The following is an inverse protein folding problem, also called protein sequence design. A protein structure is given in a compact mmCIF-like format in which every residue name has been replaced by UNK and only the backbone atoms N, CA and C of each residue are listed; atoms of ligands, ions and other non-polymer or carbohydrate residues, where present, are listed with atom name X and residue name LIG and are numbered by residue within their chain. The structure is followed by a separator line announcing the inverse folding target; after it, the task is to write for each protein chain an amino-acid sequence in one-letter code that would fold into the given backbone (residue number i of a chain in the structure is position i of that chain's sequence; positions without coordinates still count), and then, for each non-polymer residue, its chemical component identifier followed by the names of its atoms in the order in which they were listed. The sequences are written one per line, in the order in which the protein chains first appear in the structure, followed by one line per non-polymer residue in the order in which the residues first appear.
data_IF_430972523784
#
_entry.id   IF_430972523784
#
_cell.length_a   1.000
_cell.length_b   1.000
_cell.length_c   1.000
_cell.angle_alpha   90.00
_cell.angle_beta   90.00
_cell.angle_gamma   90.00
#
_symmetry.space_group_name_H-M   'P 1'
#
loop_
_entity.id
_entity.type
_entity.pdbx_description
1 polymer ?
#
# COMPACT_ATOMS: atom_id res chain seq x y z
N UNK A 1 -18.44 5.98 -13.11
CA UNK A 1 -17.47 6.37 -11.11
C UNK A 1 -17.16 4.82 -10.59
N UNK A 2 -16.50 4.20 -10.16
CA UNK A 2 -15.93 3.11 -9.18
C UNK A 2 -16.13 3.89 -8.20
N UNK A 3 -17.19 2.74 -7.42
CA UNK A 3 -16.97 3.64 -5.55
C UNK A 3 -16.32 2.81 -4.84
N UNK A 4 -15.59 3.53 -3.60
CA UNK A 4 -14.80 2.89 -2.88
C UNK A 4 -14.75 1.39 -2.44
N UNK A 5 -13.51 0.91 -2.95
CA UNK A 5 -13.44 -0.46 -2.69
C UNK A 5 -14.04 -0.62 -0.93
N UNK A 6 -14.41 -1.45 -0.91
CA UNK A 6 -14.57 -1.59 1.09
C UNK A 6 -13.70 -3.01 1.33
N UNK A 7 -13.31 -3.09 2.14
CA UNK A 7 -12.50 -3.77 3.14
C UNK A 7 -13.59 -4.24 4.25
N UNK A 8 -14.34 -5.10 3.86
CA UNK A 8 -15.40 -5.16 4.77
C UNK A 8 -14.45 -6.15 6.09
N UNK A 9 -13.45 -6.91 6.10
CA UNK A 9 -12.90 -7.39 7.49
C UNK A 9 -12.68 -6.52 8.31
N UNK A 10 -11.89 -4.91 8.25
CA UNK A 10 -11.51 -4.13 8.85
C UNK A 10 -12.12 -2.46 9.14
N UNK A 11 -12.85 -2.41 7.91
CA UNK A 11 -13.87 -1.74 8.76
C UNK A 11 -13.35 -0.34 7.73
N UNK A 12 -12.56 -0.68 6.72
CA UNK A 12 -11.56 0.73 6.46
C UNK A 12 -12.18 0.98 5.04
N UNK A 13 -12.50 2.43 4.56
CA UNK A 13 -12.91 2.60 3.30
C UNK A 13 -11.74 3.31 2.92
N UNK A 14 -11.28 2.62 1.30
CA UNK A 14 -10.14 3.21 0.83
C UNK A 14 -10.80 3.86 -0.33
N UNK A 15 -9.98 4.86 -0.17
CA UNK A 15 -9.96 5.82 -2.01
C UNK A 15 -8.92 5.77 -2.95
N UNK A 16 -8.95 4.96 -4.09
CA UNK A 16 -8.04 4.23 -4.30
C UNK A 16 -7.34 5.60 -5.76
N UNK A 17 -8.42 6.23 -6.60
CA UNK A 17 -8.11 7.33 -7.29
C UNK A 17 -7.51 8.31 -6.06
N UNK A 18 -7.63 8.90 -5.49
CA UNK A 18 -7.36 9.90 -4.25
C UNK A 18 -5.55 9.53 -3.89
N UNK A 19 -5.88 8.46 -3.84
CA UNK A 19 -4.27 7.69 -3.14
C UNK A 19 -3.21 7.69 -4.43
N UNK A 20 -3.68 7.17 -5.74
CA UNK A 20 -2.81 7.19 -6.97
C UNK A 20 -2.55 8.29 -6.95
N UNK A 21 -3.66 9.46 -6.81
CA UNK A 21 -2.87 10.86 -6.87
C UNK A 21 -2.28 11.56 -6.09
N UNK A 22 -2.28 11.30 -4.72
CA UNK A 22 -1.52 11.48 -3.88
C UNK A 22 0.11 10.73 -4.18
N UNK A 23 -0.16 9.72 -4.44
CA UNK A 23 1.09 9.17 -4.63
C UNK A 23 2.17 9.83 -5.84
N UNK A 24 1.51 10.07 -7.01
CA UNK A 24 1.82 10.60 -8.02
C UNK A 24 2.62 12.13 -7.54
N UNK A 25 1.69 13.39 -6.76
CA UNK A 25 2.08 14.39 -6.40
C UNK A 25 3.86 14.18 -5.38
N UNK A 26 3.44 13.23 -4.50
CA UNK A 26 4.36 13.07 -3.55
C UNK A 26 5.95 12.99 -4.79
N UNK A 27 5.70 11.78 -5.58
CA UNK A 27 6.79 11.33 -6.36
C UNK A 27 7.15 12.71 -7.52
N UNK A 28 6.03 13.53 -7.68
CA UNK A 28 7.18 14.95 -8.37
C UNK A 28 7.51 16.18 -7.03
N UNK A 29 6.84 16.08 -6.09
CA UNK A 29 7.69 16.83 -5.06
C UNK A 29 9.02 16.34 -4.88
N UNK A 30 9.49 14.94 -4.90
CA UNK A 30 10.65 14.68 -4.06
C UNK A 30 11.56 14.86 -5.26
N UNK A 31 11.28 14.45 -6.53
CA UNK A 31 11.59 14.79 -7.80
C UNK A 31 12.42 16.17 -7.92
N UNK A 32 11.43 16.97 -7.64
CA UNK A 32 11.66 18.92 -7.78
C UNK A 32 13.17 18.94 -6.63
N UNK A 33 12.61 18.14 -5.49
CA UNK A 33 13.63 18.24 -4.55
C UNK A 33 14.98 17.60 -5.04
N UNK A 34 14.85 16.90 -6.01
CA UNK A 34 16.13 15.54 -5.87
C UNK A 34 16.51 14.77 -4.97
N UNK A 35 15.37 14.46 -4.11
CA UNK A 35 15.13 13.50 -3.36
C UNK A 35 15.46 12.04 -3.79
N UNK A 36 15.23 12.06 -4.94
CA UNK A 36 14.95 10.64 -5.68
C UNK A 36 15.22 10.62 -7.32
N UNK A 37 15.87 9.60 -7.58
CA UNK A 37 16.62 9.89 -8.74
C UNK A 37 15.43 9.74 -10.16
N UNK A 38 15.78 9.73 -11.28
CA UNK A 38 15.22 9.82 -12.71
C UNK A 38 14.18 8.19 -12.23
N UNK A 39 14.79 7.42 -12.50
CA UNK A 39 14.46 5.92 -12.00
C UNK A 39 13.59 5.16 -11.42
N UNK A 40 14.18 5.87 -10.19
CA UNK A 40 13.11 6.02 -9.11
C UNK A 40 11.58 5.94 -9.09
N UNK A 41 11.84 7.46 -9.71
CA UNK A 41 10.54 8.10 -9.81
C UNK A 41 9.78 7.38 -10.64
N UNK A 42 10.57 7.50 -12.17
CA UNK A 42 10.08 6.27 -13.08
C UNK A 42 9.22 5.00 -12.93
N UNK A 43 10.15 4.26 -12.27
CA UNK A 43 9.84 2.42 -11.17
C UNK A 43 8.48 2.90 -10.33
N UNK A 44 8.32 3.85 -9.78
CA UNK A 44 7.33 3.92 -8.83
C UNK A 44 6.08 4.30 -9.39
N UNK A 45 5.99 5.44 -10.29
CA UNK A 45 5.45 5.89 -11.34
C UNK A 45 4.07 5.02 -12.10
N UNK A 46 5.67 4.18 -13.07
CA UNK A 46 4.98 2.57 -13.88
C UNK A 46 4.08 2.10 -12.68
N UNK A 47 4.77 1.35 -11.63
CA UNK A 47 3.85 0.87 -10.57
C UNK A 47 2.44 1.18 -10.52
N UNK A 48 2.50 2.30 -10.07
CA UNK A 48 1.17 3.21 -9.69
C UNK A 48 0.04 3.00 -10.91
N UNK A 49 0.72 2.73 -12.35
CA UNK A 49 -0.39 2.90 -13.26
C UNK A 49 -1.09 1.73 -13.49
N UNK A 50 -1.26 0.86 -12.70
CA UNK A 50 -1.87 -0.35 -12.30
C UNK A 50 -3.89 0.30 -12.06
N UNK A 51 -4.31 -0.25 -12.27
CA UNK A 51 -5.66 0.28 -12.74
C UNK A 51 -6.62 -0.92 -10.80
N UNK A 52 -5.49 -1.25 -10.43
CA UNK A 52 -6.16 -1.79 -9.47
C UNK A 52 -6.73 -0.81 -8.14
N UNK A 53 -7.79 -1.42 -7.77
CA UNK A 53 -8.50 -0.28 -6.43
C UNK A 53 -8.78 -1.29 -5.35
N UNK A 54 -7.37 -2.25 -5.15
CA UNK A 54 -6.68 -2.87 -4.21
C UNK A 54 -5.95 -2.18 -3.51
N UNK A 55 -6.34 -2.13 -1.91
CA UNK A 55 -5.92 -1.59 -0.45
C UNK A 55 -4.71 -2.21 -0.48
N UNK A 56 -4.48 -3.60 -0.56
CA UNK A 56 -3.23 -4.06 -0.43
C UNK A 56 -2.23 -4.07 -1.30
N UNK A 57 -3.04 -3.87 -2.41
CA UNK A 57 -2.12 -4.20 -3.79
C UNK A 57 -1.13 -2.43 -3.62
N UNK A 58 -2.25 -1.32 -3.79
CA UNK A 58 -1.55 -0.41 -3.14
C UNK A 58 -0.39 0.15 -2.26
N UNK A 59 -0.74 -0.51 -1.33
CA UNK A 59 -0.03 -0.35 -0.23
C UNK A 59 1.35 -0.86 -0.05
N UNK A 60 0.91 -2.50 -0.70
CA UNK A 60 2.31 -3.52 -1.20
C UNK A 60 3.38 -2.37 -2.34
N UNK A 61 2.61 -1.92 -3.63
CA UNK A 61 3.71 -0.79 -4.17
C UNK A 61 4.08 0.04 -3.64
N UNK A 62 3.37 0.82 -2.86
CA UNK A 62 4.16 2.25 -2.03
C UNK A 62 5.34 1.58 -0.65
N UNK A 63 5.42 0.24 -0.31
CA UNK A 63 6.32 -0.47 0.54
C UNK A 63 7.58 -0.85 -0.14
N UNK A 64 7.40 -1.43 -1.57
CA UNK A 64 8.39 -1.75 -2.19
C UNK A 64 9.10 -0.95 -2.64
N UNK A 65 8.53 0.62 -3.03
CA UNK A 65 9.32 1.85 -3.39
C UNK A 65 9.63 2.85 -1.88
N UNK A 66 10.55 1.78 -1.25
CA UNK A 66 10.97 2.48 0.56
C UNK A 66 11.23 3.48 0.19
N UNK A 67 11.67 3.70 -0.54
CA UNK A 67 13.49 4.91 -1.57
C UNK A 67 12.03 6.02 -1.40
N UNK A 68 11.31 5.90 -2.20
CA UNK A 68 10.44 6.91 -2.89
C UNK A 68 9.14 7.61 -1.84
N UNK A 69 8.30 6.21 -1.23
CA UNK A 69 7.48 6.62 0.15
C UNK A 69 7.93 6.42 1.20
N UNK A 70 8.57 5.38 2.03
CA UNK A 70 9.06 4.90 3.29
C UNK A 70 8.30 5.10 4.43
N UNK A 71 8.53 6.31 5.52
CA UNK A 71 7.66 5.75 6.61
C UNK A 71 6.59 6.92 6.05
N UNK A 72 6.21 7.75 4.79
CA UNK A 72 4.91 8.42 4.48
C UNK A 72 4.12 7.44 4.20
N UNK A 73 4.24 6.28 3.51
CA UNK A 73 3.31 5.66 3.18
C UNK A 73 1.91 6.06 2.89
N UNK A 74 2.21 5.77 4.74
CA UNK A 74 0.27 5.84 5.37
C UNK A 74 -0.03 7.48 4.99
N UNK A 75 1.16 8.28 4.60
CA UNK A 75 -0.14 9.68 4.67
C UNK A 75 -0.51 10.02 3.43
N UNK A 76 -0.03 8.72 2.23
CA UNK A 76 -0.16 9.03 0.80
C UNK A 76 -1.81 7.92 0.65
N UNK A 77 -2.11 6.79 1.52
CA UNK A 77 -3.07 6.04 1.40
C UNK A 77 -4.32 7.09 1.78
N UNK A 78 -5.07 7.07 1.09
CA UNK A 78 -6.64 8.03 1.34
C UNK A 78 -7.83 7.06 1.77
N UNK A 79 -8.73 7.88 2.40
CA UNK A 79 -9.43 6.95 3.32
C UNK A 79 -10.09 7.43 4.76
N UNK A 80 -10.96 6.40 4.95
CA UNK A 80 -11.39 6.43 6.53
C UNK A 80 -11.79 5.11 7.11
N UNK A 81 -11.57 5.53 8.54
CA UNK A 81 -12.38 4.06 8.99
C UNK A 81 -13.57 4.49 9.47
N UNK A 82 -14.40 3.14 9.27
CA UNK A 82 -15.92 3.00 9.85
C UNK A 82 -15.74 2.29 11.01
N UNK A 83 -16.25 3.06 11.87
CA UNK A 83 -16.39 2.56 13.42
C UNK A 83 -15.20 2.76 14.58
N UNK A 84 -15.44 2.28 15.53
CA UNK A 84 -14.19 1.77 16.57
C UNK A 84 -13.21 2.69 16.92
N UNK A 85 -13.37 4.21 16.91
CA UNK A 85 -12.30 5.32 17.52
C UNK A 85 -11.19 5.15 17.35
N UNK A 86 -10.81 3.98 16.64
CA UNK A 86 -9.50 3.95 16.26
C UNK A 86 -9.35 4.95 14.96
N UNK A 87 -7.88 6.19 15.15
CA UNK A 87 -7.43 6.31 14.11
C UNK A 87 -7.03 6.02 12.87
N UNK A 88 -7.27 6.41 11.44
CA UNK A 88 -7.36 5.82 10.09
C UNK A 88 -5.65 5.42 10.03
N UNK A 89 -4.85 6.00 10.71
CA UNK A 89 -3.44 5.57 10.38
C UNK A 89 -3.38 4.16 11.47
N UNK A 90 -3.69 4.02 12.42
CA UNK A 90 -3.56 2.95 13.32
C UNK A 90 -4.26 1.59 12.56
N UNK A 91 -5.68 2.34 12.45
CA UNK A 91 -6.37 1.30 11.32
C UNK A 91 -5.80 0.53 9.68
N UNK A 92 -5.05 1.59 9.56
CA UNK A 92 -3.84 0.70 7.98
C UNK A 92 -2.84 0.25 8.85
N UNK A 93 -1.82 0.67 9.54
CA UNK A 93 -0.63 -0.08 10.49
C UNK A 93 -0.98 -1.08 11.03
N UNK A 94 -2.42 -1.40 11.65
CA UNK A 94 -2.66 -2.98 12.01
C UNK A 94 -3.32 -3.68 10.83
N UNK A 95 -3.69 -3.43 10.02
CA UNK A 95 -3.94 -3.96 8.69
C UNK A 95 -3.21 -4.87 8.09
N UNK A 96 -2.08 -3.89 8.14
CA UNK A 96 -0.84 -4.20 7.65
C UNK A 96 -0.03 -5.92 8.54
N UNK A 97 0.23 -5.34 9.33
CA UNK A 97 0.54 -6.16 10.49
C UNK A 97 -0.60 -7.28 10.41
N UNK A 98 -1.41 -7.65 10.66
CA UNK A 98 -2.38 -8.65 10.37
C UNK A 98 -2.32 -9.36 9.45
N UNK A 99 -2.54 -8.67 7.96
CA UNK A 99 -2.41 -9.48 6.68
C UNK A 99 -0.71 -9.99 6.70
N UNK A 100 0.30 -9.48 7.11
CA UNK A 100 1.37 -10.66 6.88
C UNK A 100 1.57 -11.49 8.09
N UNK A 101 1.27 -11.60 8.89
CA UNK A 101 0.79 -12.33 9.70
C UNK A 101 0.12 -13.38 9.52
N UNK A 102 -1.15 -13.43 8.73
CA UNK A 102 -1.77 -14.30 7.86
C UNK A 102 -1.32 -14.73 6.80
N UNK A 103 -0.65 -14.06 5.70
CA UNK A 103 0.35 -14.14 4.69
C UNK A 103 1.26 -14.42 4.51
N UNK A 104 2.48 -13.72 5.46
CA UNK A 104 3.85 -13.65 5.45
C UNK A 104 4.51 -12.65 4.54
N UNK A 105 3.28 -11.75 3.82
CA UNK A 105 3.50 -10.58 3.23
C UNK A 105 2.63 -9.95 2.42
N UNK A 106 2.80 -9.10 2.00
CA UNK A 106 1.50 -8.39 1.49
C UNK A 106 1.88 -8.50 -0.19
N UNK A 107 0.69 -8.22 -0.95
CA UNK A 107 0.33 -8.68 -2.29
C UNK A 107 1.55 -8.17 -2.81
N UNK A 108 2.50 -9.10 -3.84
CA UNK A 108 3.26 -8.89 -4.32
C UNK A 108 4.96 -8.20 -3.88
N UNK A 109 4.26 -8.41 -2.41
CA UNK A 109 5.85 -8.23 -1.45
C UNK A 109 6.67 -8.84 -1.81
N UNK A 110 8.44 -9.20 -1.52
CA UNK A 110 9.21 -10.59 -1.73
C UNK A 110 9.13 -11.16 0.09
N UNK A 111 7.90 -12.41 -0.15
CA UNK A 111 8.12 -13.23 1.35
C UNK A 111 9.78 -13.61 1.26
N UNK A 112 9.55 -12.67 2.97
CA UNK A 112 11.44 -13.07 3.49
C UNK A 112 11.04 -14.21 4.07
N UNK A 113 12.17 -14.84 3.97
CA UNK A 113 12.29 -16.34 4.75
C UNK A 113 12.08 -15.94 6.34
N UNK A 114 11.45 -16.11 7.30
CA UNK A 114 10.98 -15.64 8.75
C UNK A 114 10.25 -15.35 9.24
N UNK A 115 9.03 -15.07 8.37
CA UNK A 115 7.76 -15.07 9.27
C UNK A 115 7.56 -16.70 8.86
N UNK A 116 7.22 -17.58 10.13
CA UNK A 116 6.72 -18.93 10.07
C UNK A 116 5.19 -18.69 10.02
N UNK A 117 5.12 -19.13 8.74
CA UNK A 117 3.55 -19.36 8.37
C UNK A 117 3.88 -19.81 6.83
N UNK A 118 4.10 -21.19 6.81
CA UNK A 118 3.36 -22.05 5.51
C UNK A 118 3.18 -21.50 4.29
N UNK A 119 4.78 -21.67 3.28
CA UNK A 119 4.19 -23.14 2.56
C UNK A 119 3.05 -24.14 2.44
N UNK A 120 1.73 -23.25 2.11
CA UNK A 120 0.86 -24.00 1.40
C UNK A 120 1.39 -24.87 0.32
N UNK A 121 2.16 -25.71 0.06
CA UNK A 121 2.69 -27.05 -1.37
C UNK A 121 0.58 -27.19 -1.14
N UNK A 122 0.65 -27.16 -2.94
CA UNK A 122 0.03 -28.36 -3.96
C UNK A 122 -0.05 -27.80 -4.76
N UNK A 123 0.63 -27.65 -5.93
CA UNK A 123 1.13 -28.80 -6.35
C UNK A 123 0.04 -30.18 -6.78
N UNK A 124 -1.03 -29.78 -7.48
CA UNK A 124 -1.73 -30.88 -7.90
C UNK A 124 -3.23 -30.28 -9.12
#
# INVERSE_FOLDING_TARGET
MSGPAIYVTEGIVHNPAETIAAAKALIVRKRARLAITADQARSAWTDLETDDEDLEAQISTMLRHRDVFGPDYSSVIRGCVIGEGILWRGALEKFVVDTRAANGALYGEICTPGGLGMLRHQAC
#
